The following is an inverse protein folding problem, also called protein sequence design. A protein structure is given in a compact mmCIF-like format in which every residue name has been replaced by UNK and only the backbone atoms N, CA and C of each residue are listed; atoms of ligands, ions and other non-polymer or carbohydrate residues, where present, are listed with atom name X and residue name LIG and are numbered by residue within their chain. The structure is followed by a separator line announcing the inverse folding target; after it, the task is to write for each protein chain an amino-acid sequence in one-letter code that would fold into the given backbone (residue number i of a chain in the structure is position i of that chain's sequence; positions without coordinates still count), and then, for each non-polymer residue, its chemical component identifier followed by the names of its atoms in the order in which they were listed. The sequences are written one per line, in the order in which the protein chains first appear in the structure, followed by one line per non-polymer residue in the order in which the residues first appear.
data_IF_568625682680
#
_entry.id   IF_568625682680
#
_cell.length_a   1.000
_cell.length_b   1.000
_cell.length_c   1.000
_cell.angle_alpha   90.00
_cell.angle_beta   90.00
_cell.angle_gamma   90.00
#
_symmetry.space_group_name_H-M   'P 1'
#
loop_
_entity.id
_entity.type
_entity.pdbx_description
1 polymer ?
#
# COMPACT_ATOMS: atom_id res chain seq x y z
N UNK A 1 -4.43 11.39 9.97
CA UNK A 1 -4.65 10.57 8.60
C UNK A 1 -4.93 11.53 7.33
N UNK A 2 -4.32 12.03 6.63
CA UNK A 2 -4.94 12.90 5.84
C UNK A 2 -5.84 12.20 4.24
N UNK A 3 -6.88 12.82 4.36
CA UNK A 3 -7.82 11.83 3.53
C UNK A 3 -6.79 12.46 1.92
N UNK A 4 -6.74 11.13 1.32
CA UNK A 4 -6.57 11.45 -0.04
C UNK A 4 -7.13 12.11 -1.22
N UNK A 5 -6.55 13.06 -1.89
CA UNK A 5 -7.39 13.26 -2.48
C UNK A 5 -7.12 13.20 -4.03
N UNK A 6 -7.78 12.70 -5.23
CA UNK A 6 -7.86 12.36 -6.16
C UNK A 6 -7.48 13.74 -7.27
N UNK A 7 -6.79 12.79 -8.31
CA UNK A 7 -6.11 13.92 -9.66
C UNK A 7 -7.56 14.90 -10.03
N UNK A 8 -8.78 13.99 -10.20
CA UNK A 8 -10.01 13.83 -10.49
C UNK A 8 -11.00 14.95 -9.97
N UNK A 9 -10.88 14.96 -8.50
CA UNK A 9 -11.52 15.92 -7.50
C UNK A 9 -11.34 17.54 -8.31
N UNK A 10 -12.93 18.14 -8.07
CA UNK A 10 -12.74 19.39 -9.15
C UNK A 10 -11.84 20.44 -8.10
N UNK A 11 -11.33 19.86 -6.61
CA UNK A 11 -10.24 21.17 -6.08
C UNK A 11 -9.12 20.86 -6.72
N UNK A 12 -9.13 20.01 -7.33
CA UNK A 12 -7.76 19.60 -8.25
C UNK A 12 -8.08 20.11 -9.26
N UNK A 13 -8.73 19.64 -10.41
CA UNK A 13 -8.79 19.90 -11.93
C UNK A 13 -9.86 20.98 -12.17
N UNK A 14 -10.67 21.47 -11.46
CA UNK A 14 -11.60 22.52 -11.78
C UNK A 14 -12.36 22.07 -12.53
N UNK A 15 -12.57 20.43 -12.52
CA UNK A 15 -13.73 19.57 -13.09
C UNK A 15 -13.62 19.48 -14.45
N UNK A 16 -12.40 20.16 -15.16
CA UNK A 16 -11.91 19.73 -16.57
C UNK A 16 -11.09 18.33 -15.80
N UNK A 17 -11.66 17.20 -17.17
CA UNK A 17 -10.66 16.03 -16.55
C UNK A 17 -9.61 15.72 -18.05
N UNK A 18 -9.22 17.05 -18.79
CA UNK A 18 -8.91 17.16 -20.28
C UNK A 18 -7.45 16.74 -19.73
N UNK A 19 -6.84 14.79 -20.41
CA UNK A 19 -5.37 14.81 -19.89
C UNK A 19 -5.26 14.35 -18.88
N UNK A 20 -6.21 14.22 -17.94
CA UNK A 20 -5.27 13.32 -16.92
C UNK A 20 -6.86 12.11 -16.66
N UNK A 21 -5.86 11.11 -15.93
CA UNK A 21 -6.31 9.49 -15.54
C UNK A 21 -5.74 9.03 -14.37
N UNK A 22 -6.37 8.94 -13.93
CA UNK A 22 -6.54 8.41 -12.36
C UNK A 22 -6.37 6.79 -12.36
N UNK A 23 -5.33 6.21 -11.77
CA UNK A 23 -5.46 4.73 -12.18
C UNK A 23 -5.54 3.89 -10.53
N UNK A 24 -6.44 2.96 -10.76
CA UNK A 24 -7.22 2.55 -9.17
C UNK A 24 -6.68 0.70 -9.20
N UNK A 25 -6.07 0.40 -8.30
CA UNK A 25 -6.21 -1.51 -7.98
C UNK A 25 -6.89 -1.59 -6.59
N UNK A 26 -7.76 -2.40 -6.94
CA UNK A 26 -8.44 -3.35 -5.83
C UNK A 26 -7.53 -4.10 -4.77
N UNK A 27 -6.45 -4.72 -5.47
CA UNK A 27 -5.30 -5.15 -5.04
C UNK A 27 -4.94 -5.61 -3.25
N UNK A 28 -5.49 -3.95 -3.06
CA UNK A 28 -4.61 -3.68 -1.66
C UNK A 28 -6.20 -3.20 -1.17
N UNK A 29 -7.24 -2.33 -1.25
CA UNK A 29 -8.15 -2.02 -0.78
C UNK A 29 -8.91 -2.96 -0.59
N UNK A 30 -9.55 -3.76 -1.15
CA UNK A 30 -10.52 -4.90 -1.60
C UNK A 30 -9.19 -6.65 -1.26
N UNK A 31 -8.36 -6.63 -0.93
CA UNK A 31 -7.68 -7.76 -0.70
C UNK A 31 -8.06 -8.80 -2.10
N UNK A 32 -7.95 -8.15 -3.42
CA UNK A 32 -8.34 -8.63 -4.66
C UNK A 32 -7.04 -8.78 -5.40
N UNK A 33 -5.84 -8.54 -5.01
CA UNK A 33 -5.03 -9.18 -5.56
C UNK A 33 -4.52 -10.12 -6.99
N UNK A 34 -5.56 -11.54 -5.93
CA UNK A 34 -5.66 -12.41 -6.78
C UNK A 34 -6.39 -12.15 -8.47
N UNK A 35 -7.45 -11.87 -8.54
CA UNK A 35 -8.00 -11.47 -9.39
C UNK A 35 -7.44 -10.34 -10.92
N UNK A 36 -6.37 -9.89 -10.55
CA UNK A 36 -5.26 -9.10 -11.31
C UNK A 36 -6.32 -7.69 -12.29
N UNK A 37 -7.22 -6.96 -11.52
CA UNK A 37 -8.07 -5.92 -11.47
C UNK A 37 -7.50 -4.80 -11.36
N UNK A 38 -7.98 -3.94 -11.96
CA UNK A 38 -7.94 -2.50 -11.57
C UNK A 38 -9.05 -1.59 -12.76
N UNK A 39 -8.91 -0.14 -12.49
CA UNK A 39 -9.72 0.69 -13.44
C UNK A 39 -8.68 1.93 -13.44
N UNK A 40 -9.39 2.21 -15.26
CA UNK A 40 -8.81 4.21 -15.08
C UNK A 40 -9.83 5.08 -15.18
N UNK A 41 -9.78 5.60 -15.22
CA UNK A 41 -10.97 7.12 -14.85
C UNK A 41 -10.10 8.22 -15.20
N UNK A 42 -11.15 9.13 -15.73
CA UNK A 42 -10.09 10.46 -15.99
C UNK A 42 -11.21 10.77 -17.53
N UNK A 43 -9.82 11.35 -18.43
CA UNK A 43 -10.13 11.52 -19.67
C UNK A 43 -10.59 10.64 -20.82
N UNK A 44 -12.14 11.53 -20.98
CA UNK A 44 -12.99 10.37 -21.88
C UNK A 44 -12.34 9.84 -23.00
N UNK A 45 -11.49 10.75 -24.02
CA UNK A 45 -10.76 10.81 -25.24
C UNK A 45 -9.94 9.76 -25.15
N UNK A 46 -8.74 9.68 -24.25
CA UNK A 46 -7.82 8.94 -23.73
C UNK A 46 -7.76 7.30 -23.41
N UNK A 47 -9.00 7.75 -22.62
CA UNK A 47 -9.81 6.30 -22.18
C UNK A 47 -10.59 5.13 -23.18
N UNK A 48 -10.80 6.13 -24.09
CA UNK A 48 -11.62 5.57 -25.46
C UNK A 48 -10.35 4.68 -26.43
N UNK A 49 -9.15 5.42 -26.69
CA UNK A 49 -7.81 5.20 -27.32
C UNK A 49 -7.16 3.91 -26.45
N UNK A 50 -7.37 4.14 -24.95
CA UNK A 50 -6.70 2.76 -24.33
C UNK A 50 -7.69 1.48 -24.39
N UNK A 51 -8.75 1.84 -24.41
CA UNK A 51 -9.79 0.63 -24.33
C UNK A 51 -9.81 -0.12 -26.02
N UNK A 52 -9.48 0.89 -26.75
CA UNK A 52 -9.18 0.56 -28.30
C UNK A 52 -8.28 -0.38 -28.49
N UNK A 53 -6.94 -0.05 -27.86
CA UNK A 53 -5.54 -0.78 -27.64
C UNK A 53 -5.86 -2.13 -26.73
N UNK A 54 -6.23 -1.76 -25.69
CA UNK A 54 -6.16 -3.07 -24.85
C UNK A 54 -7.16 -4.32 -24.95
N UNK A 55 -8.20 -4.03 -26.07
CA UNK A 55 -8.95 -5.16 -26.85
C UNK A 55 -8.47 -5.71 -27.51
N UNK A 56 -7.77 -5.28 -28.58
CA UNK A 56 -6.40 -5.70 -29.09
C UNK A 56 -5.59 -6.64 -29.09
N UNK A 57 -4.86 -6.15 -27.69
CA UNK A 57 -3.48 -6.78 -27.19
C UNK A 57 -4.35 -7.63 -26.61
N UNK A 58 -5.16 -8.29 -25.97
CA UNK A 58 -5.74 -9.39 -25.07
C UNK A 58 -5.85 -8.88 -23.77
N UNK A 59 -5.69 -7.42 -23.60
CA UNK A 59 -5.35 -7.10 -21.96
C UNK A 59 -7.19 -6.57 -21.15
N UNK A 60 -8.50 -7.51 -21.61
CA UNK A 60 -9.53 -7.27 -21.11
C UNK A 60 -9.80 -8.23 -20.04
N UNK A 61 -10.53 -7.48 -19.02
CA UNK A 61 -10.77 -8.27 -17.39
C UNK A 61 -12.02 -9.13 -17.88
N UNK A 62 -12.08 -10.61 -17.69
CA UNK A 62 -12.79 -11.52 -17.69
C UNK A 62 -14.46 -10.59 -16.58
N UNK A 63 -15.23 -11.06 -17.52
CA UNK A 63 -16.63 -10.72 -16.47
C UNK A 63 -16.88 -10.44 -15.42
N UNK A 64 -16.80 -11.98 -14.94
CA UNK A 64 -16.71 -12.46 -13.25
C UNK A 64 -15.82 -11.70 -12.82
N UNK A 65 -14.43 -11.18 -13.16
CA UNK A 65 -13.64 -10.32 -12.02
C UNK A 65 -14.43 -8.83 -12.40
N UNK A 66 -14.62 -8.60 -13.45
CA UNK A 66 -15.56 -7.39 -13.13
C UNK A 66 -16.68 -7.19 -12.64
N UNK A 67 -17.56 -7.77 -12.45
CA UNK A 67 -18.68 -8.42 -11.37
C UNK A 67 -18.15 -8.22 -10.05
N UNK A 68 -16.88 -9.10 -9.53
CA UNK A 68 -16.34 -8.68 -8.50
C UNK A 68 -16.09 -7.45 -8.19
N UNK A 69 -15.65 -6.68 -9.06
CA UNK A 69 -14.62 -5.25 -8.94
C UNK A 69 -15.93 -4.82 -7.97
N UNK A 70 -17.44 -4.70 -8.97
CA UNK A 70 -18.22 -3.39 -9.04
C UNK A 70 -18.99 -3.68 -7.30
N UNK A 71 -18.79 -5.63 -7.37
CA UNK A 71 -19.72 -5.21 -5.36
C UNK A 71 -18.92 -5.23 -4.71
N UNK A 72 -17.03 -4.96 -4.56
CA UNK A 72 -16.11 -4.52 -4.01
C UNK A 72 -16.32 -2.80 -4.14
N UNK A 73 -16.86 -2.57 -5.25
CA UNK A 73 -16.22 -0.97 -5.35
C UNK A 73 -18.07 -0.65 -4.05
N UNK A 74 -18.97 -1.07 -4.69
CA UNK A 74 -20.31 -0.61 -3.48
C UNK A 74 -20.59 -1.02 -2.20
N UNK A 75 -19.03 -1.63 -1.76
CA UNK A 75 -19.16 -1.92 -0.02
C UNK A 75 -18.11 -0.88 0.53
N UNK A 76 -18.58 -0.08 0.94
CA UNK A 76 -17.28 0.39 1.55
C UNK A 76 -16.99 0.62 2.93
N UNK A 77 -17.87 -0.88 3.66
CA UNK A 77 -17.51 -1.17 4.72
C UNK A 77 -16.32 -2.43 5.11
N UNK A 78 -16.24 -2.63 4.30
CA UNK A 78 -14.69 -3.57 4.31
C UNK A 78 -13.72 -2.86 4.01
N UNK A 79 -13.78 -1.87 3.17
CA UNK A 79 -12.12 -1.05 2.98
C UNK A 79 -12.20 -0.19 4.40
N UNK A 80 -13.13 -0.01 4.77
CA UNK A 80 -12.99 1.44 6.39
C UNK A 80 -12.92 0.05 7.42
N UNK A 81 -13.18 -1.15 8.05
CA UNK A 81 -12.55 -2.31 8.76
C UNK A 81 -11.32 -2.10 8.63
N UNK A 82 -10.33 -2.77 7.04
CA UNK A 82 -9.62 -2.75 6.73
C UNK A 82 -8.22 -1.74 7.04
N UNK A 83 -8.86 -0.56 6.97
CA UNK A 83 -7.77 0.39 7.30
C UNK A 83 -7.67 0.96 8.64
N UNK A 84 -9.01 0.69 9.33
CA UNK A 84 -8.60 0.88 11.10
C UNK A 84 -7.92 -0.27 11.53
N UNK A 85 -8.00 -1.81 10.98
CA UNK A 85 -7.07 -2.59 11.40
C UNK A 85 -5.64 -2.14 11.06
N UNK A 86 -5.08 -1.59 10.03
CA UNK A 86 -3.99 -1.07 9.41
C UNK A 86 -3.64 -0.02 10.33
N UNK A 87 -4.57 1.20 11.00
CA UNK A 87 -4.17 2.11 11.51
C UNK A 87 -3.89 0.99 12.92
N UNK A 88 -4.86 0.52 13.46
CA UNK A 88 -4.56 -0.46 15.09
C UNK A 88 -2.88 -0.70 15.06
N UNK A 89 -2.23 -1.53 14.01
CA UNK A 89 -1.24 -1.88 13.81
C UNK A 89 0.32 -1.35 13.81
N UNK A 90 -0.11 -0.04 13.28
CA UNK A 90 0.63 1.31 12.92
C UNK A 90 0.63 1.79 14.12
N UNK A 91 -0.03 2.15 14.56
CA UNK A 91 -0.06 2.91 15.99
C UNK A 91 0.74 2.04 17.31
N UNK A 92 0.68 0.88 17.08
CA UNK A 92 1.42 -0.48 17.79
C UNK A 92 2.91 -0.19 17.27
N UNK A 93 3.33 -0.34 16.03
CA UNK A 93 4.70 -0.85 15.94
C UNK A 93 4.93 0.47 15.85
N UNK A 94 4.62 1.73 15.37
CA UNK A 94 5.61 3.14 15.57
C UNK A 94 6.08 3.14 16.82
N UNK A 95 5.73 3.22 17.65
CA UNK A 95 6.26 3.33 18.83
C UNK A 95 7.19 2.51 19.25
N UNK A 96 7.16 1.08 19.15
CA UNK A 96 7.73 0.31 19.48
C UNK A 96 9.52 0.29 18.39
N UNK A 97 9.10 0.68 16.87
CA UNK A 97 10.10 1.05 16.28
C UNK A 97 10.95 2.10 16.69
N UNK A 98 10.58 3.18 16.91
CA UNK A 98 10.73 4.06 17.25
C UNK A 98 12.01 4.29 18.74
N UNK A 99 11.39 3.10 19.86
CA UNK A 99 11.67 2.80 21.13
C UNK A 99 13.39 2.38 20.60
N UNK A 100 13.10 1.15 19.83
CA UNK A 100 14.27 0.46 19.33
C UNK A 100 15.00 1.03 18.35
N UNK A 101 15.45 2.25 18.54
CA UNK A 101 15.76 3.39 17.91
C UNK A 101 15.95 3.55 16.10
N UNK A 102 14.56 3.25 15.52
CA UNK A 102 14.46 3.47 14.18
C UNK A 102 13.90 4.78 13.73
N UNK A 103 14.67 5.24 12.96
CA UNK A 103 13.66 6.70 12.62
C UNK A 103 12.62 6.31 11.42
N UNK A 104 11.31 6.35 11.25
CA UNK A 104 10.76 6.19 10.73
C UNK A 104 10.28 7.20 9.75
N UNK A 105 9.83 7.38 8.38
CA UNK A 105 10.02 8.06 7.40
C UNK A 105 8.69 7.61 6.88
N UNK A 106 7.55 8.59 6.50
CA UNK A 106 6.44 8.57 5.24
C UNK A 106 5.35 7.42 5.88
N UNK A 107 5.19 7.27 7.01
CA UNK A 107 4.58 6.17 7.11
C UNK A 107 3.20 6.62 7.63
N UNK A 108 2.52 7.79 7.59
CA UNK A 108 1.24 8.22 7.85
C UNK A 108 0.00 7.42 7.24
N UNK A 109 0.15 6.60 6.53
CA UNK A 109 -0.88 5.34 5.83
C UNK A 109 -0.55 4.69 5.29
N UNK A 110 -1.34 3.84 4.27
CA UNK A 110 -1.63 2.23 3.55
C UNK A 110 -0.79 1.36 4.60
N UNK A 111 0.06 0.48 3.81
CA UNK A 111 0.44 -0.81 4.01
C UNK A 111 1.39 -1.03 4.83
N UNK A 112 2.60 -0.03 5.27
CA UNK A 112 4.00 -0.34 5.40
C UNK A 112 4.63 0.97 6.20
N UNK A 113 5.40 0.06 6.81
CA UNK A 113 6.41 1.27 7.08
C UNK A 113 7.87 1.48 6.72
N UNK A 114 8.18 2.69 6.56
CA UNK A 114 9.40 2.71 5.94
C UNK A 114 10.40 3.26 6.88
N UNK A 115 11.41 2.26 7.19
CA UNK A 115 11.63 2.84 8.84
C UNK A 115 13.71 2.44 8.65
N UNK A 116 14.46 3.02 9.39
CA UNK A 116 16.10 3.26 9.25
C UNK A 116 16.80 3.10 10.30
N UNK A 117 18.08 1.98 10.57
CA UNK A 117 18.62 2.58 11.92
C UNK A 117 20.05 3.14 11.32
N UNK A 118 19.50 4.41 10.07
CA UNK A 118 20.85 4.71 9.47
C UNK A 118 22.19 3.96 9.16
N UNK A 119 22.27 2.35 8.78
CA UNK A 119 22.40 1.86 8.53
C UNK A 119 22.95 0.82 7.15
N UNK A 120 23.85 0.04 7.08
CA UNK A 120 23.13 -0.78 5.70
C UNK A 120 21.54 -1.32 5.85
N UNK A 121 20.45 -1.58 4.25
CA UNK A 121 19.75 -1.78 4.89
C UNK A 121 19.64 -3.54 5.04
N UNK A 122 20.81 -4.50 4.98
CA UNK A 122 20.84 -5.72 5.23
C UNK A 122 21.13 -6.03 6.24
N UNK A 123 22.20 -4.73 6.95
CA UNK A 123 22.41 -5.10 8.57
C UNK A 123 21.32 -4.79 9.23
N UNK A 124 20.46 -4.07 9.29
CA UNK A 124 18.78 -4.01 9.54
C UNK A 124 17.79 -4.83 9.53
N UNK A 125 17.79 -5.78 7.96
CA UNK A 125 17.24 -7.10 8.37
C UNK A 125 17.89 -8.14 9.08
N UNK A 126 19.02 -8.43 8.93
CA UNK A 126 19.78 -9.29 9.69
C UNK A 126 19.54 -9.15 11.19
N UNK A 127 19.24 -8.11 11.79
CA UNK A 127 19.01 -7.67 13.28
C UNK A 127 17.42 -7.79 13.35
N UNK A 128 17.15 -7.71 12.52
CA UNK A 128 15.38 -7.97 12.77
C UNK A 128 15.45 -9.55 12.69
N UNK A 129 15.87 -10.19 12.01
CA UNK A 129 15.84 -11.23 11.58
C UNK A 129 16.01 -12.59 12.93
N UNK A 130 17.06 -11.61 13.40
CA UNK A 130 17.52 -12.53 15.28
C UNK A 130 16.78 -12.36 15.58
N UNK A 131 15.46 -11.58 15.93
CA UNK A 131 14.36 -10.86 16.85
C UNK A 131 13.20 -11.88 16.11
N UNK A 132 12.90 -12.41 15.51
CA UNK A 132 12.33 -13.16 14.35
C UNK A 132 11.20 -12.22 13.65
N UNK A 133 12.06 -11.07 13.40
CA UNK A 133 10.76 -10.32 12.33
C UNK A 133 11.68 -10.24 11.09
N UNK A 134 11.04 -10.68 10.06
CA UNK A 134 10.72 -10.42 8.69
C UNK A 134 10.52 -9.45 8.22
N UNK A 135 11.70 -8.52 7.59
CA UNK A 135 11.47 -7.28 6.71
C UNK A 135 11.98 -7.73 5.28
N UNK A 136 11.57 -6.67 4.68
CA UNK A 136 12.08 -6.15 3.25
C UNK A 136 13.30 -5.82 2.95
N UNK A 137 14.33 -5.55 2.70
CA UNK A 137 15.48 -4.92 2.60
C UNK A 137 14.96 -3.85 1.36
N UNK A 138 15.63 -2.53 1.50
CA UNK A 138 14.91 -1.48 0.73
C UNK A 138 15.97 -0.72 -0.56
N UNK A 139 16.87 -1.92 -0.71
CA UNK A 139 17.42 -1.89 -2.09
C UNK A 139 16.17 -2.04 -3.03
N UNK A 140 15.88 -3.13 -2.65
CA UNK A 140 14.95 -3.42 -3.71
C UNK A 140 13.39 -2.48 -4.31
N UNK A 141 14.02 -1.37 -3.80
CA UNK A 141 13.24 -0.01 -4.12
C UNK A 141 14.23 0.69 -4.83
N UNK A 142 15.45 0.37 -5.03
CA UNK A 142 16.11 1.94 -5.53
C UNK A 142 17.30 2.18 -4.34
N UNK A 143 18.01 2.69 -4.95
CA UNK A 143 19.70 3.02 -4.29
C UNK A 143 19.28 3.74 -3.37
N UNK A 144 18.12 4.79 -3.21
CA UNK A 144 17.81 5.30 -2.03
C UNK A 144 17.28 4.70 -1.12
N UNK A 145 16.65 3.43 -1.51
CA UNK A 145 16.14 2.41 -0.20
C UNK A 145 17.42 1.84 0.51
N UNK A 146 18.60 2.41 0.11
CA UNK A 146 20.16 1.12 0.49
C UNK A 146 20.24 1.00 2.31
N UNK A 147 19.68 2.03 2.55
CA UNK A 147 19.67 2.31 4.79
C UNK A 147 18.34 2.14 5.30
N UNK A 148 17.01 1.54 4.55
CA UNK A 148 15.92 1.54 4.96
C UNK A 148 15.57 -0.02 4.78
N UNK A 149 14.63 -0.45 5.46
CA UNK A 149 13.96 -1.30 5.14
C UNK A 149 12.45 -1.11 5.45
N UNK A 150 11.59 -2.01 4.38
CA UNK A 150 10.18 -1.74 4.62
C UNK A 150 9.37 -3.05 5.28
N UNK A 151 8.75 -2.45 6.28
CA UNK A 151 7.57 -3.64 7.48
C UNK A 151 6.53 -3.90 6.74
N UNK A 152 5.94 -4.60 6.79
CA UNK A 152 4.29 -4.56 6.58
C UNK A 152 3.45 -4.95 7.25
N UNK A 153 2.33 -4.26 7.37
CA UNK A 153 0.77 -4.27 8.16
C UNK A 153 0.27 -5.35 8.35
N UNK A 154 0.58 -6.67 7.41
CA UNK A 154 -0.21 -7.31 6.47
C UNK A 154 -0.38 -8.58 7.58
N UNK A 155 0.45 -8.55 8.76
CA UNK A 155 0.73 -10.01 9.29
C UNK A 155 -0.55 -9.94 10.10
N UNK A 156 -1.10 -11.35 10.93
CA UNK A 156 -2.21 -11.18 12.13
C UNK A 156 -1.41 -10.34 13.52
N UNK A 157 -3.09 -10.19 14.24
CA UNK A 157 -2.88 -9.09 15.28
C UNK A 157 -1.95 -9.79 16.12
N UNK A 158 -1.79 -11.24 16.44
CA UNK A 158 -0.76 -11.75 17.07
C UNK A 158 0.43 -11.69 16.58
N UNK A 159 0.73 -11.59 15.57
CA UNK A 159 2.21 -11.49 15.00
C UNK A 159 2.93 -9.99 14.91
N UNK A 160 1.91 -8.84 14.81
CA UNK A 160 2.29 -8.20 15.38
C UNK A 160 2.72 -7.23 16.66
N UNK A 161 1.88 -7.81 17.34
CA UNK A 161 2.03 -8.06 19.05
C UNK A 161 3.23 -8.85 19.31
N UNK A 162 3.56 -9.80 18.90
CA UNK A 162 4.87 -10.56 19.30
C UNK A 162 6.05 -9.23 18.66
N UNK A 163 5.74 -8.92 17.59
CA UNK A 163 7.16 -7.96 16.69
C UNK A 163 7.19 -6.41 17.85
N UNK A 164 6.11 -6.32 18.28
CA UNK A 164 6.33 -5.11 19.44
C UNK A 164 6.63 -5.69 20.29
N UNK A 165 6.49 -7.27 21.42
CA UNK A 165 7.50 -7.45 22.44
C UNK A 165 8.87 -7.72 22.03
N UNK A 166 9.13 -7.99 21.00
CA UNK A 166 10.58 -8.72 20.59
C UNK A 166 11.21 -7.33 20.49
N UNK A 167 11.07 -6.01 19.91
CA UNK A 167 11.25 -5.08 19.53
C UNK A 167 11.65 -4.09 21.08
N UNK A 168 11.26 -4.67 21.92
CA UNK A 168 11.56 -4.03 23.51
C UNK A 168 12.34 -4.60 24.28
N UNK A 169 12.94 -5.88 23.66
CA UNK A 169 13.18 -7.02 24.03
C UNK A 169 15.16 -6.44 24.23
N UNK A 170 15.61 -5.40 23.37
CA UNK A 170 16.72 -4.86 23.15
C UNK A 170 17.44 -3.96 23.94
#
# INVERSE_FOLDING_TARGET
DSEPVSVLHPSVCDGDHTGLLAVHSLSKSSSLAGYRAGFVAGDGAVVGELLAVRKHAGMMVPRPVQAAMVAALDDDDHEREQRDRYRRRRDALLPAFRSAGFTVDHSEAGLYLWVTRGEACRDTVAWLAQRGILAAPGEFYGPRGARHVRVALTATDERIAAAVDRLGLG
#
